data_IF_536859204004
#
_entry.id   IF_536859204004
#
_cell.length_a   1.000
_cell.length_b   1.000
_cell.length_c   1.000
_cell.angle_alpha   90.00
_cell.angle_beta   90.00
_cell.angle_gamma   90.00
#
_symmetry.space_group_name_H-M   'P 1'
#
loop_
_entity.id
_entity.type
_entity.pdbx_description
1 polymer ?
#
# COMPACT_ATOMS: atom_id res chain seq x y z
N UNK A 1 -33.83 -44.24 -31.17
CA UNK A 1 -33.10 -44.28 -30.48
C UNK A 1 -32.44 -43.49 -29.39
N UNK A 2 -32.89 -42.84 -28.07
CA UNK A 2 -32.61 -41.76 -27.58
C UNK A 2 -31.87 -41.54 -26.52
N UNK A 3 -31.01 -40.59 -26.70
CA UNK A 3 -29.56 -40.62 -25.31
C UNK A 3 -29.88 -39.15 -24.69
N UNK A 4 -30.40 -40.25 -22.94
CA UNK A 4 -30.17 -40.04 -22.31
C UNK A 4 -29.70 -38.80 -21.50
N UNK A 5 -30.11 -38.29 -20.93
CA UNK A 5 -30.14 -36.75 -19.72
C UNK A 5 -28.97 -37.29 -19.14
N UNK A 6 -27.90 -36.66 -18.88
CA UNK A 6 -27.31 -36.58 -17.27
C UNK A 6 -27.42 -35.09 -16.79
N UNK A 7 -27.73 -35.24 -15.58
CA UNK A 7 -28.06 -34.08 -14.37
C UNK A 7 -26.35 -33.60 -13.79
N UNK A 8 -26.26 -32.70 -13.57
CA UNK A 8 -25.59 -31.52 -12.63
C UNK A 8 -23.96 -31.61 -12.49
N UNK A 9 -23.39 -30.60 -12.69
CA UNK A 9 -22.23 -30.12 -12.12
C UNK A 9 -22.90 -28.72 -11.81
N UNK A 10 -22.78 -28.40 -10.26
CA UNK A 10 -22.16 -27.95 -9.36
C UNK A 10 -21.18 -26.88 -9.31
N UNK A 11 -21.63 -25.42 -8.51
CA UNK A 11 -21.20 -24.66 -8.51
C UNK A 11 -19.62 -24.84 -7.90
N UNK A 12 -18.26 -23.78 -8.54
CA UNK A 12 -17.25 -23.26 -7.48
C UNK A 12 -16.61 -22.45 -9.10
N UNK A 13 -16.48 -21.13 -8.80
CA UNK A 13 -15.94 -20.51 -7.72
C UNK A 13 -16.17 -18.77 -7.72
N UNK A 14 -16.84 -18.84 -6.55
CA UNK A 14 -16.49 -17.30 -6.14
C UNK A 14 -16.00 -16.13 -6.07
N UNK A 15 -15.35 -15.91 -7.33
CA UNK A 15 -14.62 -14.49 -7.24
C UNK A 15 -14.48 -13.95 -5.80
N UNK A 16 -14.03 -14.21 -4.62
CA UNK A 16 -13.94 -13.31 -3.84
C UNK A 16 -12.88 -12.27 -3.78
N UNK A 17 -13.35 -11.31 -4.81
CA UNK A 17 -12.63 -9.72 -4.65
C UNK A 17 -12.86 -9.07 -3.41
N UNK A 18 -12.60 -9.80 -2.65
CA UNK A 18 -13.02 -9.33 -1.30
C UNK A 18 -11.55 -8.10 -0.93
N UNK A 19 -11.36 -6.96 -1.93
CA UNK A 19 -10.39 -5.76 -1.55
C UNK A 19 -11.22 -5.01 -0.65
N UNK A 20 -12.36 -5.80 1.20
CA UNK A 20 -11.68 -4.69 1.78
C UNK A 20 -11.10 -3.60 1.86
N UNK A 21 -11.35 -2.50 1.29
CA UNK A 21 -10.87 -1.30 1.94
C UNK A 21 -11.71 -0.89 3.34
N UNK A 22 -11.24 -1.73 4.51
CA UNK A 22 -11.31 -0.89 5.55
C UNK A 22 -11.01 0.30 5.59
N UNK A 23 -11.70 1.27 5.63
CA UNK A 23 -11.68 2.83 5.87
C UNK A 23 -12.12 3.20 7.43
N UNK A 24 -11.34 1.79 8.35
CA UNK A 24 -10.80 2.60 9.23
C UNK A 24 -9.43 3.02 10.20
N UNK A 25 -9.46 4.21 8.99
CA UNK A 25 -8.56 5.06 9.41
C UNK A 25 -8.87 5.92 10.67
N UNK A 26 -7.71 5.79 11.91
CA UNK A 26 -8.20 6.30 13.56
C UNK A 26 -7.52 8.13 12.98
N UNK A 27 -8.87 8.62 12.69
CA UNK A 27 -8.48 10.50 11.78
C UNK A 27 -7.97 11.19 13.28
N UNK A 28 -7.57 11.01 14.54
CA UNK A 28 -6.95 11.17 15.33
C UNK A 28 -6.02 10.40 16.38
N UNK A 29 -4.93 10.66 16.13
CA UNK A 29 -3.46 10.22 16.45
C UNK A 29 -2.79 11.19 15.51
N UNK A 30 -2.34 12.12 16.39
CA UNK A 30 -0.99 12.95 16.24
C UNK A 30 0.10 11.95 14.54
N UNK A 31 -0.11 12.09 13.53
CA UNK A 31 -0.22 11.77 12.52
C UNK A 31 1.82 12.06 12.82
N UNK A 32 2.46 10.58 13.12
CA UNK A 32 3.48 10.43 13.57
C UNK A 32 4.70 10.69 11.95
N UNK A 33 5.03 12.34 12.42
CA UNK A 33 6.14 12.35 10.78
C UNK A 33 6.93 11.34 11.07
N UNK A 34 7.96 11.33 9.81
CA UNK A 34 9.25 10.99 9.34
C UNK A 34 9.67 11.56 8.69
N UNK A 35 11.20 11.84 8.95
CA UNK A 35 12.17 12.48 7.85
C UNK A 35 12.41 11.17 7.22
N UNK A 36 12.41 11.82 6.00
CA UNK A 36 12.33 10.86 4.62
C UNK A 36 13.81 11.76 3.92
N UNK A 37 15.49 11.06 4.04
CA UNK A 37 16.33 11.47 3.28
C UNK A 37 16.19 10.80 1.88
N UNK A 38 16.22 11.33 0.81
CA UNK A 38 16.51 10.48 -0.66
C UNK A 38 17.12 10.75 -1.20
N UNK A 39 18.37 9.88 -1.86
CA UNK A 39 18.90 10.47 -3.49
C UNK A 39 18.39 9.99 -4.67
N UNK A 40 17.81 10.78 -5.15
CA UNK A 40 16.96 11.20 -6.51
C UNK A 40 18.03 11.63 -7.52
N UNK A 41 18.14 10.57 -8.48
CA UNK A 41 19.66 11.25 -9.38
C UNK A 41 21.02 11.35 -8.30
N UNK A 42 21.49 12.44 -8.18
CA UNK A 42 22.20 12.73 -7.78
C UNK A 42 22.11 14.18 -6.89
N UNK A 43 21.08 14.19 -6.60
CA UNK A 43 20.49 15.52 -5.42
C UNK A 43 19.85 14.41 -4.30
N UNK A 44 20.51 15.10 -3.15
CA UNK A 44 19.91 14.39 -1.88
C UNK A 44 18.89 15.51 -1.59
N UNK A 45 17.08 14.77 -0.97
CA UNK A 45 16.43 15.27 -0.95
C UNK A 45 15.56 15.09 0.93
N UNK A 46 15.85 16.16 1.50
CA UNK A 46 15.22 15.94 2.87
C UNK A 46 14.21 16.67 3.00
N UNK A 47 13.03 15.68 3.52
CA UNK A 47 11.34 15.89 3.81
C UNK A 47 10.72 15.11 4.97
N UNK A 48 9.83 16.00 5.24
CA UNK A 48 9.19 15.39 6.77
C UNK A 48 7.88 15.06 6.07
N UNK A 49 7.67 13.96 6.54
CA UNK A 49 6.06 13.81 6.02
C UNK A 49 5.44 12.60 6.89
N UNK A 50 4.17 12.49 6.75
CA UNK A 50 3.97 10.97 7.12
C UNK A 50 4.64 9.54 6.92
N UNK A 51 3.99 8.60 7.56
CA UNK A 51 4.91 7.46 6.86
C UNK A 51 4.45 6.74 5.78
N UNK A 52 2.85 7.12 5.57
CA UNK A 52 2.54 6.40 4.44
C UNK A 52 2.40 7.34 3.08
N UNK A 53 2.93 8.71 3.36
CA UNK A 53 3.52 9.20 1.91
C UNK A 53 4.91 9.10 1.72
N UNK A 54 5.74 9.01 2.77
CA UNK A 54 7.21 8.52 2.32
C UNK A 54 7.47 7.04 1.89
N UNK A 55 6.20 6.15 1.91
CA UNK A 55 6.46 5.09 1.77
C UNK A 55 5.45 5.07 0.37
N UNK A 56 4.90 5.80 -0.14
CA UNK A 56 4.46 5.68 -1.15
C UNK A 56 6.08 6.43 -2.50
N UNK A 57 5.83 7.56 -2.04
CA UNK A 57 7.67 8.27 -2.57
C UNK A 57 8.28 7.64 -2.65
N UNK A 58 8.55 6.68 -2.19
CA UNK A 58 10.05 5.26 -1.67
C UNK A 58 9.36 4.67 -3.27
N UNK A 59 8.05 4.15 -3.01
CA UNK A 59 8.02 2.96 -4.31
C UNK A 59 7.79 4.05 -5.34
N UNK A 60 7.42 5.09 -5.54
CA UNK A 60 6.67 5.51 -7.11
C UNK A 60 8.23 6.49 -7.16
N UNK A 61 9.20 6.73 -6.64
CA UNK A 61 10.32 7.69 -7.28
C UNK A 61 11.70 6.94 -7.72
N UNK A 62 12.16 6.95 -8.67
CA UNK A 62 13.32 6.32 -8.76
C UNK A 62 14.64 6.79 -8.42
N UNK A 63 15.40 6.52 -6.84
CA UNK A 63 16.09 6.68 -6.25
C UNK A 63 17.56 5.61 -5.93
N UNK A 64 18.48 6.21 -5.47
CA UNK A 64 19.59 5.37 -5.58
C UNK A 64 19.74 4.67 -3.97
N UNK A 65 19.15 5.17 -3.12
CA UNK A 65 18.79 5.61 -1.43
C UNK A 65 18.01 5.83 -0.82
N UNK A 66 17.70 5.41 0.51
CA UNK A 66 16.91 6.47 1.22
C UNK A 66 17.46 5.85 2.85
N UNK A 67 16.65 6.94 3.27
CA UNK A 67 16.66 6.25 5.18
C UNK A 67 15.23 6.70 5.16
N UNK A 68 15.06 6.83 6.64
CA UNK A 68 13.78 7.09 6.46
C UNK A 68 14.09 6.67 8.18
N UNK A 69 13.37 8.48 9.38
CA UNK A 69 13.82 7.92 10.61
C UNK A 69 12.27 8.67 11.59
N UNK A 70 11.77 8.32 12.41
CA UNK A 70 10.83 8.96 13.22
C UNK A 70 11.03 10.55 13.55
N UNK A 71 10.23 11.32 13.06
CA UNK A 71 10.71 12.87 13.45
C UNK A 71 10.04 13.17 14.91
N UNK A 72 11.44 13.31 15.62
CA UNK A 72 11.44 13.41 16.91
C UNK A 72 11.67 15.07 17.23
N UNK A 73 10.39 16.00 17.16
CA UNK A 73 9.78 17.43 17.52
C UNK A 73 9.78 17.99 18.84
N UNK A 74 11.40 17.24 19.54
CA UNK A 74 11.99 17.66 20.86
C UNK A 74 12.33 18.54 20.96
#
# INVERSE_FOLDING_TARGET
>A
MKPRTQHKRRHTTQLKNTHSYNSNSPENDPESLFVLDMLVGNDWRHLVLSHKTAQKLIQHTQHRGYTLEPYDNR
#
